data_IF_645204722750
#
_entry.id   IF_645204722750
#
_cell.length_a   1.000
_cell.length_b   1.000
_cell.length_c   1.000
_cell.angle_alpha   90.00
_cell.angle_beta   90.00
_cell.angle_gamma   90.00
#
_symmetry.space_group_name_H-M   'P 1'
#
loop_
_entity.id
_entity.type
_entity.pdbx_description
1 polymer ?
#
# COMPACT_ATOMS: atom_id res chain seq x y z
N UNK A 1 -6.46 -11.83 9.97
CA UNK A 1 -7.20 -11.36 8.71
C UNK A 1 -5.86 -12.53 7.44
N UNK A 2 -6.68 -12.65 6.30
CA UNK A 2 -6.58 -13.58 5.49
C UNK A 2 -5.99 -12.78 4.37
N UNK A 3 -4.79 -13.20 3.94
CA UNK A 3 -3.82 -12.43 2.85
C UNK A 3 -4.64 -12.78 1.28
N UNK A 4 -5.73 -13.00 1.05
CA UNK A 4 -6.84 -12.72 0.11
C UNK A 4 -7.52 -11.89 0.17
N UNK A 5 -7.87 -10.98 1.03
CA UNK A 5 -8.56 -10.09 1.43
C UNK A 5 -8.25 -8.98 0.32
N UNK A 6 -8.95 -8.10 -0.54
CA UNK A 6 -8.89 -7.21 -1.22
C UNK A 6 -8.78 -5.89 -0.34
N UNK A 7 -7.66 -4.46 -0.76
CA UNK A 7 -7.45 -3.78 -0.31
C UNK A 7 -7.73 -2.79 -1.54
N UNK A 8 -8.79 -1.49 -1.58
CA UNK A 8 -9.26 -0.62 -2.37
C UNK A 8 -8.21 0.18 -2.15
N UNK A 9 -7.07 0.50 -2.99
CA UNK A 9 -6.29 1.63 -2.76
C UNK A 9 -6.95 2.83 -3.88
N UNK A 10 -7.11 4.56 -3.70
CA UNK A 10 -7.20 5.00 -4.38
C UNK A 10 -5.74 5.76 -5.16
N UNK A 11 -6.29 6.23 -6.05
CA UNK A 11 -5.22 7.22 -7.00
C UNK A 11 -4.60 7.76 -6.50
N UNK A 12 -5.06 8.14 -5.50
CA UNK A 12 -4.79 9.58 -4.48
C UNK A 12 -3.81 9.45 -3.60
N UNK A 13 -4.07 8.03 -2.85
CA UNK A 13 -3.13 7.59 -2.24
C UNK A 13 -1.83 7.19 -2.73
N UNK A 14 -1.37 7.12 -3.41
CA UNK A 14 -0.06 6.95 -4.45
C UNK A 14 0.46 8.19 -4.55
N UNK A 15 1.05 8.64 -4.13
CA UNK A 15 2.13 9.42 -3.51
C UNK A 15 3.01 10.14 -5.05
N UNK A 16 2.80 11.07 -6.03
CA UNK A 16 3.98 11.55 -6.69
C UNK A 16 5.55 11.58 -5.95
N UNK A 17 6.50 11.53 -7.03
CA UNK A 17 7.79 11.82 -5.96
C UNK A 17 8.38 11.06 -4.77
N UNK A 18 7.73 10.16 -4.55
CA UNK A 18 8.69 9.21 -3.85
C UNK A 18 8.60 7.82 -4.39
N UNK A 19 9.70 6.64 -3.96
CA UNK A 19 10.09 5.21 -4.26
C UNK A 19 9.02 4.51 -3.93
N UNK A 20 8.14 4.10 -5.45
CA UNK A 20 6.91 2.76 -5.33
C UNK A 20 6.83 2.53 -6.56
N UNK A 21 7.43 1.25 -6.60
CA UNK A 21 7.10 -0.19 -7.49
C UNK A 21 5.97 -0.13 -7.72
N UNK A 22 5.13 0.29 -6.67
CA UNK A 22 3.77 -0.47 -7.19
C UNK A 22 2.80 0.81 -7.63
N UNK A 23 3.34 2.20 -7.57
CA UNK A 23 2.94 3.92 -8.34
C UNK A 23 3.31 3.36 -10.00
N UNK A 24 4.43 2.84 -10.18
CA UNK A 24 4.74 2.87 -11.21
C UNK A 24 4.40 1.79 -12.00
N UNK A 25 3.98 0.33 -11.72
CA UNK A 25 2.99 -0.49 -12.52
C UNK A 25 1.58 -0.12 -12.81
N UNK A 26 0.97 0.82 -11.99
CA UNK A 26 -0.62 0.80 -11.67
C UNK A 26 -0.71 2.32 -11.62
N UNK A 27 -0.07 3.15 -12.31
CA UNK A 27 0.15 5.06 -12.50
C UNK A 27 -1.42 5.26 -12.96
N UNK A 28 -1.62 6.12 -11.72
CA UNK A 28 -2.70 7.33 -11.75
C UNK A 28 -4.64 6.60 -11.58
N UNK A 29 -4.36 5.34 -11.59
CA UNK A 29 -5.59 5.02 -11.37
C UNK A 29 -5.74 4.17 -9.70
N UNK A 30 -7.42 4.00 -9.78
CA UNK A 30 -8.14 3.31 -8.45
C UNK A 30 -7.42 2.19 -8.66
N UNK A 31 -6.76 1.19 -7.66
CA UNK A 31 -6.23 -0.49 -7.42
C UNK A 31 -7.41 -0.93 -6.42
N UNK A 32 -7.60 -2.44 -6.78
CA UNK A 32 -8.06 -3.07 -6.14
C UNK A 32 -6.71 -4.41 -6.14
N UNK A 33 -6.06 -4.59 -4.80
CA UNK A 33 -4.71 -5.50 -4.83
C UNK A 33 -5.30 -6.44 -3.31
N UNK A 34 -4.92 -7.32 -3.27
CA UNK A 34 -4.70 -8.13 -2.34
C UNK A 34 -3.40 -7.84 -1.37
N UNK A 35 -4.39 -8.16 -0.26
CA UNK A 35 -3.46 -7.77 1.50
C UNK A 35 -2.05 -8.06 1.00
N UNK A 36 -1.72 -9.69 0.58
CA UNK A 36 -0.59 -10.25 0.61
C UNK A 36 0.26 -9.58 -0.40
N UNK A 37 -0.06 -9.27 -1.57
CA UNK A 37 0.66 -8.85 -2.70
C UNK A 37 1.24 -7.24 -2.43
N UNK A 38 0.40 -6.19 -1.84
CA UNK A 38 0.37 -5.21 -0.69
C UNK A 38 1.69 -5.27 0.19
N UNK A 39 1.59 -6.15 0.99
CA UNK A 39 2.58 -6.42 1.90
C UNK A 39 4.06 -6.66 1.59
N UNK A 40 3.67 -7.52 -0.11
CA UNK A 40 4.92 -7.98 -0.49
C UNK A 40 6.00 -6.36 -1.34
N UNK A 41 5.01 -5.79 -1.85
CA UNK A 41 5.23 -4.01 -2.15
C UNK A 41 6.24 -3.73 -1.15
N UNK A 42 5.71 -3.69 0.07
CA UNK A 42 6.32 -3.00 1.19
C UNK A 42 7.47 -3.79 1.79
N UNK A 43 7.62 -4.49 1.40
CA UNK A 43 8.65 -5.31 2.39
C UNK A 43 9.26 -6.18 1.52
N UNK A 44 9.45 -6.77 0.08
CA UNK A 44 10.53 -7.03 -0.31
C UNK A 44 11.02 -5.80 -1.41
N UNK A 45 10.28 -4.95 -1.84
CA UNK A 45 10.36 -4.13 -3.41
C UNK A 45 11.12 -2.80 -2.24
N UNK A 46 10.56 -2.33 -0.60
CA UNK A 46 10.59 -1.04 0.36
C UNK A 46 9.41 0.13 -0.26
N UNK A 47 8.56 -0.60 -0.98
CA UNK A 47 7.54 0.66 -1.62
C UNK A 47 6.87 1.52 -0.36
N UNK A 48 7.30 2.83 -0.74
CA UNK A 48 6.65 3.95 0.41
C UNK A 48 5.29 3.96 0.28
N UNK A 49 4.82 4.05 -0.69
CA UNK A 49 3.23 4.25 -0.98
C UNK A 49 2.37 2.95 -0.49
N UNK A 50 2.60 1.74 -0.58
CA UNK A 50 2.18 0.41 -0.36
C UNK A 50 2.98 0.23 1.68
N UNK A 51 3.85 1.23 1.69
CA UNK A 51 4.21 1.35 3.33
C UNK A 51 3.00 2.22 3.78
N UNK A 52 2.99 3.53 3.71
CA UNK A 52 1.70 4.37 3.85
C UNK A 52 0.28 3.84 3.89
N UNK A 53 -0.02 3.09 2.63
CA UNK A 53 -1.40 2.34 2.69
C UNK A 53 -1.54 1.21 3.88
N UNK A 54 -0.67 0.45 3.61
CA UNK A 54 -0.50 -0.46 5.26
C UNK A 54 -0.45 0.25 6.32
N UNK A 55 -0.18 0.90 6.88
CA UNK A 55 -0.31 2.06 7.83
C UNK A 55 -1.93 2.90 8.19
N UNK A 56 -2.02 3.15 6.85
CA UNK A 56 -3.57 3.56 6.97
C UNK A 56 -4.60 2.42 7.30
N UNK A 57 -4.09 1.31 6.45
CA UNK A 57 -5.10 0.23 6.79
C UNK A 57 -4.97 -0.41 8.21
N UNK A 58 -4.11 -0.37 8.80
CA UNK A 58 -4.05 -1.07 10.29
C UNK A 58 -4.52 -0.01 11.32
N UNK A 59 -5.02 1.26 10.62
CA UNK A 59 -5.45 2.21 11.93
C UNK A 59 -4.43 3.15 12.05
N UNK A 60 -3.73 3.33 11.60
CA UNK A 60 -2.63 5.10 11.12
C UNK A 60 -1.88 4.54 12.31
N UNK A 61 -0.49 5.28 12.23
CA UNK A 61 0.91 5.41 13.10
C UNK A 61 0.45 4.83 14.35
N UNK A 62 -0.35 5.62 15.08
CA UNK A 62 -0.32 5.19 16.78
C UNK A 62 -0.73 3.76 16.54
N UNK A 63 -1.68 3.07 16.09
CA UNK A 63 -1.49 1.56 16.49
C UNK A 63 -0.63 0.92 16.11
N UNK A 64 0.52 1.52 14.94
CA UNK A 64 1.61 0.60 15.49
C UNK A 64 2.59 0.62 15.96
N UNK A 65 2.70 1.78 17.12
CA UNK A 65 3.60 2.40 17.54
C UNK A 65 3.24 2.03 19.17
N UNK A 66 2.04 0.49 19.46
CA UNK A 66 2.21 0.05 20.85
C UNK A 66 3.30 -0.94 20.77
#
# INVERSE_FOLDING_TARGET
MPLKHIVHVKASQSQPNTYSPLRQKHSGQDLDILLGELLQYSISQSDNNACDILIEYAGGIKHIND
#
